data_IF_864953725876
#
_entry.id   IF_864953725876
#
_cell.length_a   1.000
_cell.length_b   1.000
_cell.length_c   1.000
_cell.angle_alpha   90.00
_cell.angle_beta   90.00
_cell.angle_gamma   90.00
#
_symmetry.space_group_name_H-M   'P 1'
#
loop_
_entity.id
_entity.type
_entity.pdbx_description
1 polymer ?
#
# COMPACT_ATOMS: atom_id res chain seq x y z
N UNK A 1 -8.36 6.75 -30.97
CA UNK A 1 -7.18 6.24 -30.45
C UNK A 1 -7.20 6.06 -29.22
N UNK A 2 -6.70 4.85 -28.58
CA UNK A 2 -6.48 4.98 -26.73
C UNK A 2 -4.97 5.28 -26.64
N UNK A 3 -4.42 5.31 -25.11
CA UNK A 3 -3.26 5.56 -25.28
C UNK A 3 -2.23 4.12 -24.91
N UNK A 4 -3.02 2.90 -25.27
CA UNK A 4 -2.13 1.68 -25.30
C UNK A 4 -1.67 1.90 -26.98
N UNK A 5 -2.57 1.95 -27.65
CA UNK A 5 -2.71 2.19 -29.43
C UNK A 5 -1.22 3.65 -29.61
N UNK A 6 -1.17 4.34 -28.88
CA UNK A 6 -0.38 5.14 -29.38
C UNK A 6 1.04 4.39 -28.96
N UNK A 7 1.25 4.28 -27.57
CA UNK A 7 1.90 3.47 -26.87
C UNK A 7 2.98 2.66 -27.37
N UNK A 8 2.13 1.80 -28.49
CA UNK A 8 2.39 0.74 -29.54
C UNK A 8 2.60 1.21 -30.85
N UNK A 9 1.80 2.06 -31.33
CA UNK A 9 2.80 2.57 -32.49
C UNK A 9 4.68 3.17 -32.16
N UNK A 10 4.37 3.84 -31.20
CA UNK A 10 5.26 4.85 -30.56
C UNK A 10 6.71 3.76 -30.63
N UNK A 11 6.44 2.52 -30.00
CA UNK A 11 7.28 1.29 -29.82
C UNK A 11 7.89 1.06 -30.55
N UNK A 12 6.86 0.98 -31.74
CA UNK A 12 7.47 0.31 -33.37
C UNK A 12 8.68 0.99 -34.20
N UNK A 13 8.64 2.20 -33.66
CA UNK A 13 9.56 2.91 -34.66
C UNK A 13 10.96 3.76 -33.65
N UNK A 14 10.94 2.77 -32.57
CA UNK A 14 11.97 2.57 -31.72
C UNK A 14 13.37 1.49 -32.45
N UNK A 15 14.64 2.29 -31.73
CA UNK A 15 15.52 1.20 -32.11
C UNK A 15 15.55 -0.22 -30.59
N UNK A 16 15.61 -1.07 -30.82
CA UNK A 16 15.50 -2.65 -30.69
C UNK A 16 16.27 -2.68 -29.31
N UNK A 17 16.88 -2.13 -28.82
CA UNK A 17 17.43 -1.76 -27.71
C UNK A 17 16.51 -0.81 -26.90
N UNK A 18 16.15 -0.01 -27.41
CA UNK A 18 15.26 1.04 -26.28
C UNK A 18 13.95 0.26 -26.37
N UNK A 19 13.23 -0.74 -27.29
CA UNK A 19 12.13 -1.28 -26.99
C UNK A 19 12.31 -2.59 -25.86
N UNK A 20 13.50 -3.13 -25.93
CA UNK A 20 13.92 -3.98 -24.43
C UNK A 20 13.64 -3.24 -23.27
N UNK A 21 14.32 -2.03 -23.38
CA UNK A 21 14.40 -1.19 -21.92
C UNK A 21 12.97 -0.70 -21.62
N UNK A 22 12.07 -0.87 -22.50
CA UNK A 22 10.86 -0.55 -21.98
C UNK A 22 9.91 -1.52 -21.54
N UNK A 23 10.33 -2.66 -22.38
CA UNK A 23 9.92 -4.10 -21.64
C UNK A 23 10.34 -4.08 -20.51
N UNK A 24 11.60 -4.33 -19.84
CA UNK A 24 12.05 -4.23 -18.38
C UNK A 24 11.83 -3.29 -17.65
N UNK A 25 11.34 -2.10 -17.81
CA UNK A 25 10.70 -1.00 -16.88
C UNK A 25 9.21 -1.25 -16.60
N UNK A 26 8.40 -2.44 -18.24
CA UNK A 26 6.86 -2.25 -17.77
C UNK A 26 6.40 -3.63 -16.96
N UNK A 27 7.99 -4.79 -16.54
CA UNK A 27 7.73 -5.71 -15.89
C UNK A 27 8.06 -5.30 -14.75
N UNK A 28 9.07 -4.11 -14.04
CA UNK A 28 9.26 -3.62 -13.04
C UNK A 28 8.10 -3.19 -12.66
N UNK A 29 7.17 -2.36 -13.32
CA UNK A 29 6.27 -2.10 -12.70
C UNK A 29 4.91 -2.80 -12.62
N UNK A 30 4.64 -3.19 -13.24
CA UNK A 30 3.86 -4.66 -12.56
C UNK A 30 4.26 -5.08 -11.65
N UNK A 31 5.58 -5.36 -11.39
CA UNK A 31 6.33 -6.16 -10.11
C UNK A 31 6.03 -5.12 -8.97
N UNK A 32 6.29 -4.27 -8.99
CA UNK A 32 5.82 -3.15 -8.28
C UNK A 32 4.58 -2.92 -7.83
N UNK A 33 3.73 -2.95 -8.63
CA UNK A 33 1.79 -2.50 -8.28
C UNK A 33 1.51 -3.81 -8.13
N UNK A 34 2.04 -5.20 -7.97
CA UNK A 34 1.74 -6.63 -7.32
C UNK A 34 2.30 -6.10 -5.90
N UNK A 35 3.62 -5.81 -5.59
CA UNK A 35 3.88 -5.93 -4.03
C UNK A 35 3.30 -4.53 -3.41
N UNK A 36 2.52 -4.00 -3.75
CA UNK A 36 2.05 -2.93 -3.34
C UNK A 36 0.52 -3.29 -3.06
N UNK A 37 -0.17 -3.82 -3.92
CA UNK A 37 -1.52 -4.69 -3.48
C UNK A 37 -1.16 -5.77 -2.38
N UNK A 38 -0.02 -6.27 -2.46
CA UNK A 38 0.07 -7.67 -1.38
C UNK A 38 0.68 -6.83 0.01
N UNK A 39 1.26 -5.29 -0.31
CA UNK A 39 1.33 -5.01 1.23
C UNK A 39 0.10 -3.58 1.25
N UNK A 40 -0.87 -4.44 2.32
CA UNK A 40 -1.81 -3.30 2.95
C UNK A 40 -2.75 -3.23 2.14
N UNK A 41 -3.88 -4.00 1.61
CA UNK A 41 -4.87 -3.63 1.62
C UNK A 41 -5.88 -3.60 3.36
N UNK A 42 -4.82 -3.75 4.35
CA UNK A 42 -5.89 -3.27 5.14
C UNK A 42 -6.47 -1.96 5.21
N UNK A 43 -7.73 -2.08 5.38
CA UNK A 43 -8.69 -0.81 5.21
C UNK A 43 -8.11 -0.49 6.62
N UNK A 44 -8.26 0.91 6.94
CA UNK A 44 -9.04 1.44 8.45
C UNK A 44 -9.56 0.82 9.73
N UNK A 45 -10.90 0.63 8.48
CA UNK A 45 -11.88 -0.29 9.32
C UNK A 45 -11.04 -1.91 9.51
N UNK A 46 -10.50 -2.46 9.03
CA UNK A 46 -9.78 -3.76 9.52
C UNK A 46 -8.95 -3.53 10.74
N UNK A 47 -8.50 -2.49 10.74
CA UNK A 47 -8.02 -2.33 12.29
C UNK A 47 -8.81 -2.05 13.19
N UNK A 48 -10.29 -1.83 13.06
CA UNK A 48 -11.10 -1.54 13.83
C UNK A 48 -11.54 -2.75 14.90
N UNK A 49 -11.81 -2.47 16.48
CA UNK A 49 -12.35 -3.71 17.37
C UNK A 49 -10.85 -4.65 17.72
N UNK A 50 -9.23 -4.56 17.04
CA UNK A 50 -8.69 -5.36 17.94
C UNK A 50 -8.64 -5.28 19.08
N UNK A 51 -8.72 -4.03 19.63
CA UNK A 51 -8.54 -3.31 21.44
C UNK A 51 -9.48 -4.28 22.51
N UNK A 52 -10.52 -5.01 21.56
CA UNK A 52 -11.44 -5.38 22.95
C UNK A 52 -11.06 -6.13 23.69
N UNK A 53 -10.20 -6.85 23.10
CA UNK A 53 -9.95 -8.21 23.99
C UNK A 53 -8.78 -8.04 24.52
N UNK A 54 -7.90 -7.03 24.90
CA UNK A 54 -6.47 -6.29 25.24
C UNK A 54 -6.67 -5.97 26.77
N UNK A 55 -5.90 -6.79 26.80
CA UNK A 55 -5.81 -6.72 28.84
C UNK A 55 -4.98 -5.50 29.29
N UNK A 56 -4.77 -4.55 28.35
CA UNK A 56 -4.28 -3.31 29.15
C UNK A 56 -5.51 -2.03 28.63
N UNK A 57 -6.17 -2.53 27.43
CA UNK A 57 -7.30 -1.21 27.18
C UNK A 57 -9.18 -1.88 27.52
N UNK A 58 -9.07 -3.12 28.37
CA UNK A 58 -10.23 -3.76 28.76
C UNK A 58 -10.88 -3.58 30.06
N UNK A 59 -10.56 -1.99 29.88
CA UNK A 59 -10.73 -1.48 31.60
C UNK A 59 -11.55 -0.46 31.22
N UNK A 60 -12.06 0.73 32.28
CA UNK A 60 -13.13 1.46 32.34
C UNK A 60 -12.21 2.57 31.71
N UNK A 61 -12.46 3.44 30.05
CA UNK A 61 -11.86 4.36 29.33
C UNK A 61 -11.60 5.58 30.58
N UNK A 62 -12.30 5.72 31.23
CA UNK A 62 -12.07 7.42 32.15
C UNK A 62 -10.34 6.33 33.39
N UNK A 63 -10.79 5.68 33.79
CA UNK A 63 -9.21 5.09 34.79
C UNK A 63 -8.51 4.66 33.83
N UNK A 64 -8.62 4.00 32.62
CA UNK A 64 -7.26 4.18 31.36
C UNK A 64 -6.55 5.78 31.40
N UNK A 65 -7.38 6.64 31.08
CA UNK A 65 -7.32 7.72 30.31
C UNK A 65 -6.06 8.45 31.77
N UNK A 66 -6.97 8.26 33.17
CA UNK A 66 -5.95 8.94 34.17
C UNK A 66 -5.00 8.26 34.45
N UNK A 67 -4.80 6.73 34.11
CA UNK A 67 -3.33 6.46 34.37
C UNK A 67 -2.04 6.63 33.41
N UNK A 68 -3.06 6.36 31.77
CA UNK A 68 -1.61 6.86 30.59
C UNK A 68 -1.29 8.56 31.52
N UNK A 69 -2.32 9.53 31.85
CA UNK A 69 -1.87 10.89 31.93
C UNK A 69 -0.74 10.69 33.51
N UNK A 70 -1.22 10.01 34.16
CA UNK A 70 -0.40 9.96 35.41
C UNK A 70 0.85 9.16 35.97
N UNK A 71 1.22 8.24 34.85
CA UNK A 71 2.41 8.22 33.88
C UNK A 71 3.38 8.88 33.37
N UNK A 72 3.10 9.93 33.22
CA UNK A 72 3.92 10.85 32.40
C UNK A 72 4.57 11.81 33.57
N UNK A 73 3.78 11.61 35.14
CA UNK A 73 4.68 12.16 36.29
C UNK A 73 5.73 11.79 36.92
#
# INVERSE_FOLDING_TARGET
MTTAEKLYKTAQELPESVVAEILDFAEFLQNKTVKKNTANREVLIDIAGGLETSTTFSGDPLEIQKRLRDEWE
#
